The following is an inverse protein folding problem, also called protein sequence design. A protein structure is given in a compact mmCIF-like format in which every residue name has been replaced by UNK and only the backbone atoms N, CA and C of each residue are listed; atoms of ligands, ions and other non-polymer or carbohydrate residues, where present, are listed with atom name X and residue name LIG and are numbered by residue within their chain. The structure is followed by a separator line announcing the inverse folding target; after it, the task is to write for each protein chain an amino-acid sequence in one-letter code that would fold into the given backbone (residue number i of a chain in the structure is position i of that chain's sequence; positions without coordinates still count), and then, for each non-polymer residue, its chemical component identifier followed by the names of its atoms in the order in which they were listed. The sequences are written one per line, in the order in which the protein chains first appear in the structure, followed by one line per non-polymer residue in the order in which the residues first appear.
data_IF_902575991124
#
_entry.id   IF_902575991124
#
_cell.length_a   1.000
_cell.length_b   1.000
_cell.length_c   1.000
_cell.angle_alpha   90.00
_cell.angle_beta   90.00
_cell.angle_gamma   90.00
#
_symmetry.space_group_name_H-M   'P 1'
#
loop_
_entity.id
_entity.type
_entity.pdbx_description
1 polymer ?
#
# COMPACT_ATOMS: atom_id res chain seq x y z
N UNK A 1 4.99 -18.34 29.93
CA UNK A 1 4.98 -18.98 28.14
C UNK A 1 4.41 -18.21 27.41
N UNK A 2 3.49 -17.17 27.43
CA UNK A 2 2.16 -16.38 26.51
C UNK A 2 2.77 -15.22 26.06
N UNK A 3 3.75 -14.95 26.62
CA UNK A 3 4.31 -13.60 26.07
C UNK A 3 5.21 -13.83 25.68
N UNK A 4 6.33 -14.63 25.52
CA UNK A 4 7.21 -14.46 24.06
C UNK A 4 6.43 -14.81 22.77
N UNK A 5 5.49 -16.00 23.07
CA UNK A 5 4.57 -16.40 21.64
C UNK A 5 4.02 -14.75 21.13
N UNK A 6 3.05 -14.25 21.75
CA UNK A 6 2.26 -12.77 21.66
C UNK A 6 3.56 -11.97 20.75
N UNK A 7 4.69 -11.81 21.15
CA UNK A 7 5.50 -10.77 20.67
C UNK A 7 5.95 -10.80 18.84
N UNK A 8 6.17 -12.62 19.16
CA UNK A 8 6.76 -13.20 17.85
C UNK A 8 5.94 -12.96 16.92
N UNK A 9 4.78 -13.41 16.96
CA UNK A 9 3.43 -13.14 16.32
C UNK A 9 3.16 -12.00 16.13
N UNK A 10 3.18 -10.71 16.49
CA UNK A 10 3.07 -9.23 16.06
C UNK A 10 4.41 -9.15 15.22
N UNK A 11 5.53 -9.58 15.19
CA UNK A 11 7.08 -8.96 14.68
C UNK A 11 6.63 -9.92 13.18
N UNK A 12 6.12 -10.65 13.23
CA UNK A 12 5.49 -11.22 11.85
C UNK A 12 4.98 -10.58 11.34
N UNK A 13 4.08 -10.18 11.55
CA UNK A 13 3.13 -9.49 11.41
C UNK A 13 3.30 -8.63 10.61
N UNK A 14 3.98 -7.60 11.52
CA UNK A 14 4.78 -6.34 11.04
C UNK A 14 5.72 -6.41 9.66
N UNK A 15 6.52 -7.53 9.58
CA UNK A 15 7.24 -7.76 8.55
C UNK A 15 6.79 -8.43 7.45
N UNK A 16 5.25 -8.85 7.71
CA UNK A 16 4.51 -8.94 6.84
C UNK A 16 4.05 -8.46 6.16
N UNK A 17 3.32 -7.21 6.43
CA UNK A 17 3.13 -5.97 6.09
C UNK A 17 3.57 -4.98 4.94
N UNK A 18 5.17 -5.59 5.70
CA UNK A 18 5.94 -4.30 4.76
C UNK A 18 5.95 -5.45 3.50
N UNK A 19 6.44 -6.36 3.77
CA UNK A 19 7.03 -7.05 2.45
C UNK A 19 5.79 -7.43 1.35
N UNK A 20 4.62 -7.52 2.00
CA UNK A 20 3.55 -7.77 1.42
C UNK A 20 3.06 -5.91 0.49
N UNK A 21 3.31 -5.08 1.26
CA UNK A 21 3.21 -3.66 0.87
C UNK A 21 4.19 -3.41 -1.03
N UNK A 22 5.70 -3.64 -0.24
CA UNK A 22 6.67 -4.16 -1.40
C UNK A 22 6.27 -4.59 -2.53
N UNK A 23 6.11 -5.86 -2.30
CA UNK A 23 5.49 -7.16 -3.21
C UNK A 23 4.33 -6.36 -4.16
N UNK A 24 2.77 -5.32 -3.56
CA UNK A 24 2.07 -4.55 -4.44
C UNK A 24 2.63 -3.54 -4.94
N UNK A 25 3.42 -2.94 -4.42
CA UNK A 25 4.24 -1.77 -5.11
C UNK A 25 5.00 -2.20 -6.56
N UNK A 26 5.73 -3.33 -6.55
CA UNK A 26 6.44 -4.06 -7.41
C UNK A 26 5.51 -4.57 -8.49
N UNK A 27 3.97 -5.52 -8.01
CA UNK A 27 3.21 -5.33 -8.96
C UNK A 27 2.64 -4.14 -9.64
N UNK A 28 2.17 -3.02 -8.86
CA UNK A 28 2.04 -2.03 -9.68
C UNK A 28 2.25 -1.13 -10.81
N UNK A 29 3.51 -0.64 -10.14
CA UNK A 29 4.73 -0.51 -11.19
C UNK A 29 5.35 -1.13 -12.09
N UNK A 30 5.34 -2.19 -12.45
CA UNK A 30 5.79 -3.50 -13.28
C UNK A 30 4.87 -3.79 -14.43
N UNK A 31 3.63 -3.97 -13.96
CA UNK A 31 2.40 -4.42 -14.28
C UNK A 31 1.41 -4.22 -14.05
N UNK A 32 0.57 -3.50 -13.19
CA UNK A 32 -0.59 -2.60 -13.50
C UNK A 32 -0.46 -1.44 -14.44
N UNK A 33 0.00 -0.56 -14.17
CA UNK A 33 0.69 0.65 -14.37
C UNK A 33 0.51 0.21 -16.19
N UNK A 34 1.69 0.07 -16.18
CA UNK A 34 1.80 0.29 -18.00
C UNK A 34 0.43 -0.78 -18.53
N UNK A 35 0.68 -1.82 -18.13
CA UNK A 35 -0.77 -2.56 -18.89
C UNK A 35 -2.16 -2.01 -18.51
N UNK A 36 -2.30 -0.73 -17.89
CA UNK A 36 -3.24 0.05 -17.74
C UNK A 36 -4.27 -1.25 -16.67
N UNK A 37 -4.36 -2.29 -16.54
CA UNK A 37 -5.10 -3.01 -15.27
C UNK A 37 -5.24 -2.50 -13.96
N UNK A 38 -6.67 -2.17 -13.70
CA UNK A 38 -6.80 -2.05 -12.40
C UNK A 38 -6.90 -2.85 -11.30
N UNK A 39 -6.70 -2.16 -9.94
CA UNK A 39 -6.40 -3.02 -9.09
C UNK A 39 -8.06 -2.22 -8.94
N UNK A 40 -8.50 -3.33 -7.59
CA UNK A 40 -9.96 -2.56 -6.94
C UNK A 40 -9.79 -2.41 -5.64
N UNK A 41 -10.54 -1.13 -5.33
CA UNK A 41 -10.17 -0.07 -4.29
C UNK A 41 -9.72 0.78 -4.36
N UNK A 42 -9.10 1.48 -3.70
CA UNK A 42 -8.45 2.91 -3.05
C UNK A 42 -6.86 2.92 -4.01
N UNK A 43 -6.64 1.60 -4.08
CA UNK A 43 -5.12 1.64 -4.79
C UNK A 43 -5.52 1.40 -6.31
N UNK A 44 -6.49 0.69 -6.68
CA UNK A 44 -7.18 1.31 -8.43
C UNK A 44 -7.38 2.67 -9.00
N UNK A 45 -7.83 3.73 -7.77
CA UNK A 45 -8.45 4.80 -8.09
C UNK A 45 -7.09 5.19 -8.04
N UNK A 46 -5.72 5.50 -7.24
CA UNK A 46 -4.59 5.52 -7.70
C UNK A 46 -4.19 5.07 -8.83
N UNK A 47 -3.72 4.36 -9.04
CA UNK A 47 -3.52 3.37 -10.65
C UNK A 47 -4.28 4.68 -11.80
N UNK A 48 -5.56 5.12 -11.81
CA UNK A 48 -6.40 5.51 -12.88
C UNK A 48 -5.88 6.64 -12.96
N UNK A 49 -5.93 8.02 -11.36
CA UNK A 49 -5.60 9.08 -11.48
C UNK A 49 -3.81 9.07 -11.97
N UNK A 50 -3.20 8.45 -11.28
CA UNK A 50 -1.85 8.30 -11.83
C UNK A 50 -1.44 7.81 -13.45
N UNK A 51 -2.40 7.32 -14.44
CA UNK A 51 -2.07 7.16 -15.62
C UNK A 51 -2.45 8.39 -15.99
N UNK A 52 -3.47 9.23 -15.48
CA UNK A 52 -4.51 10.69 -16.06
C UNK A 52 -3.94 11.68 -15.67
N UNK A 53 -3.09 11.47 -14.85
CA UNK A 53 -3.02 13.01 -14.20
C UNK A 53 -1.12 12.70 -14.16
N UNK A 54 0.25 13.84 -14.84
CA UNK A 54 1.46 13.27 -14.40
C UNK A 54 2.25 13.48 -12.93
N UNK A 55 1.29 13.15 -11.60
CA UNK A 55 1.81 12.89 -10.79
C UNK A 55 2.22 11.12 -10.44
N UNK A 56 3.10 10.65 -9.46
CA UNK A 56 3.23 9.74 -9.50
C UNK A 56 2.07 8.99 -8.27
N UNK A 57 2.26 7.95 -8.86
CA UNK A 57 0.63 7.39 -7.93
C UNK A 57 1.22 6.78 -6.94
N UNK A 58 2.27 6.46 -6.21
CA UNK A 58 3.02 7.03 -4.79
C UNK A 58 1.99 7.77 -3.59
N UNK A 59 2.02 9.21 -4.13
CA UNK A 59 2.10 10.67 -3.95
C UNK A 59 -0.08 10.50 -4.09
N UNK A 60 -0.60 9.66 -4.84
CA UNK A 60 -2.24 10.06 -5.41
C UNK A 60 -2.52 8.78 -4.33
N UNK A 61 -1.76 7.47 -3.90
CA UNK A 61 -2.31 6.49 -3.15
C UNK A 61 -2.11 6.76 -1.26
N UNK A 62 -1.21 7.71 -1.38
CA UNK A 62 -1.00 8.29 0.09
C UNK A 62 -1.72 9.37 0.38
N UNK A 63 -1.78 10.39 -0.62
CA UNK A 63 -3.63 11.01 -0.21
C UNK A 63 -4.81 10.57 -0.46
N UNK A 64 -5.05 9.79 -1.16
CA UNK A 64 -6.60 8.97 -1.15
C UNK A 64 -6.71 7.86 -0.07
N UNK A 65 -5.76 7.58 0.66
CA UNK A 65 -5.90 6.71 2.08
C UNK A 65 -5.83 7.73 3.07
N UNK A 66 -5.32 9.06 3.41
CA UNK A 66 -5.79 9.87 4.30
C UNK A 66 -7.04 10.29 4.74
N UNK A 67 -7.89 10.45 3.64
CA UNK A 67 -9.42 10.26 4.54
C UNK A 67 -9.47 9.02 5.13
N UNK A 68 -9.61 8.12 4.37
CA UNK A 68 -10.21 6.51 4.99
C UNK A 68 -9.06 5.83 6.10
N UNK A 69 -8.18 6.56 6.49
CA UNK A 69 -6.98 6.43 7.34
C UNK A 69 -7.56 6.58 8.75
N UNK A 70 -8.49 8.33 8.46
CA UNK A 70 -8.93 9.15 9.79
C UNK A 70 -10.93 9.06 9.71
N UNK A 71 -10.94 8.00 9.08
CA UNK A 71 -12.29 7.51 9.15
C UNK A 71 -12.10 6.24 9.57
N UNK A 72 -11.33 5.11 9.42
CA UNK A 72 -10.38 4.22 10.17
C UNK A 72 -10.34 3.94 11.68
N UNK A 73 -9.61 5.54 12.38
CA UNK A 73 -9.53 5.80 13.04
C UNK A 73 -10.53 5.85 14.19
N UNK A 74 -11.81 6.46 13.51
CA UNK A 74 -12.90 6.78 14.14
C UNK A 74 -14.06 5.09 14.15
N UNK A 75 -13.65 3.85 13.60
CA UNK A 75 -14.61 3.06 13.71
C UNK A 75 -13.81 1.40 13.69
N UNK A 76 -12.41 1.15 13.11
CA UNK A 76 -12.11 -0.05 13.43
C UNK A 76 -11.13 -0.07 14.51
N UNK A 77 -10.58 0.77 15.19
CA UNK A 77 -10.03 0.71 16.66
C UNK A 77 -8.76 0.56 16.55
N UNK A 78 -7.95 1.29 17.33
CA UNK A 78 -6.54 1.45 17.26
C UNK A 78 -5.65 1.10 16.58
N UNK A 79 -5.31 -0.52 17.36
CA UNK A 79 -4.40 -1.94 16.29
C UNK A 79 -4.44 -2.25 14.97
N UNK A 80 -5.61 -1.80 14.27
CA UNK A 80 -6.11 -2.34 12.79
C UNK A 80 -5.24 -1.11 12.55
N UNK A 81 -5.83 0.51 12.44
CA UNK A 81 -5.71 1.50 11.85
C UNK A 81 -3.74 1.95 11.89
N UNK A 82 -3.30 1.71 13.17
CA UNK A 82 -2.43 1.29 12.99
C UNK A 82 -1.21 0.37 12.01
N UNK A 83 -1.20 -0.91 11.59
CA UNK A 83 -1.15 -1.58 10.58
C UNK A 83 -1.37 -1.19 9.28
N UNK A 84 -2.12 0.11 9.79
CA UNK A 84 -3.60 -0.17 7.93
C UNK A 84 -2.18 1.21 7.14
N UNK A 85 -1.64 2.39 8.76
CA UNK A 85 -0.91 3.20 8.40
C UNK A 85 0.47 3.12 7.89
N UNK A 86 1.10 1.90 8.31
CA UNK A 86 2.18 1.27 7.98
C UNK A 86 2.23 0.86 6.79
N UNK A 87 1.29 -0.16 6.50
CA UNK A 87 1.17 -0.91 4.77
C UNK A 87 0.81 0.80 3.82
N UNK A 88 0.29 1.54 4.28
CA UNK A 88 -0.01 2.70 3.06
C UNK A 88 1.37 3.55 3.42
N UNK A 89 1.80 3.99 3.90
CA UNK A 89 2.89 4.70 4.27
C UNK A 89 4.00 3.77 3.30
N UNK A 90 4.42 2.70 3.54
CA UNK A 90 5.62 1.75 2.86
C UNK A 90 4.62 1.58 1.31
N UNK A 91 3.65 1.18 1.13
CA UNK A 91 3.57 1.31 -0.24
C UNK A 91 3.50 2.41 -0.76
N UNK A 92 3.12 3.35 -0.68
CA UNK A 92 3.27 4.77 -1.40
C UNK A 92 4.62 4.87 -1.65
N UNK A 93 5.70 5.01 -0.35
CA UNK A 93 7.51 5.29 -0.50
C UNK A 93 7.38 3.78 -1.63
N UNK A 94 7.29 2.73 -1.58
CA UNK A 94 7.69 2.11 -2.58
C UNK A 94 7.28 2.02 -3.96
N UNK A 95 5.53 2.50 -3.86
CA UNK A 95 4.95 2.93 -5.28
C UNK A 95 6.25 4.17 -5.95
N UNK A 96 6.15 5.26 -5.07
CA UNK A 96 7.24 6.20 -5.20
C UNK A 96 8.41 5.66 -5.95
N UNK A 97 9.45 5.15 -5.37
CA UNK A 97 11.06 4.71 -5.16
C UNK A 97 11.05 3.26 -6.23
N UNK A 98 10.23 2.82 -6.68
CA UNK A 98 10.34 1.79 -7.86
C UNK A 98 9.95 2.20 -9.05
N UNK A 99 11.16 2.21 -9.98
CA UNK A 99 10.27 2.66 -11.13
C UNK A 99 9.45 1.80 -11.97
N UNK A 100 8.61 2.85 -12.88
CA UNK A 100 7.57 1.92 -13.60
C UNK A 100 8.22 1.67 -14.86
N UNK A 101 8.43 0.22 -15.25
CA UNK A 101 9.06 -0.35 -16.31
C UNK A 101 8.33 -1.41 -16.61
N UNK A 102 8.12 -1.21 -17.59
CA UNK A 102 7.29 -2.56 -18.52
C UNK A 102 8.26 -3.92 -18.92
N UNK A 103 8.32 -4.85 -18.18
CA UNK A 103 8.97 -6.64 -18.15
C UNK A 103 7.81 -7.23 -18.59
N UNK A 104 6.51 -7.23 -19.25
CA UNK A 104 5.82 -8.10 -19.95
C UNK A 104 5.38 -7.45 -21.41
N UNK A 105 5.46 -8.12 -22.43
CA UNK A 105 4.89 -7.18 -23.61
C UNK A 105 3.64 -8.30 -24.01
#
# INVERSE_FOLDING_TARGET
MNFLVKDGKEMVRFLGVIIGSIIIAIAFNLFLIPHKILSSGIGGIAIILGIVTPVNTGIINFVLNLPILILGYIGLGKKVIFNTVISVIVLSVALYYVPVKVIAT
#
